data_IF_930068623535
#
_entry.id   IF_930068623535
#
_cell.length_a   1.000
_cell.length_b   1.000
_cell.length_c   1.000
_cell.angle_alpha   90.00
_cell.angle_beta   90.00
_cell.angle_gamma   90.00
#
_symmetry.space_group_name_H-M   'P 1'
#
loop_
_entity.id
_entity.type
_entity.pdbx_description
1 polymer ?
#
# COMPACT_ATOMS: atom_id res chain seq x y z
N UNK A 1 51.77 -28.49 -2.26
CA UNK A 1 51.66 -29.81 -2.51
C UNK A 1 50.11 -29.85 -3.35
N UNK A 2 50.51 -29.88 -4.80
CA UNK A 2 49.78 -31.07 -5.71
C UNK A 2 48.50 -31.08 -6.10
N UNK A 3 47.69 -30.13 -7.12
CA UNK A 3 47.44 -30.60 -7.85
C UNK A 3 46.90 -31.50 -8.50
N UNK A 4 45.67 -31.42 -9.46
CA UNK A 4 45.39 -31.76 -11.01
C UNK A 4 43.96 -31.74 -11.06
N UNK A 5 43.43 -30.82 -11.69
CA UNK A 5 43.42 -30.68 -13.18
C UNK A 5 42.25 -32.40 -14.05
N UNK A 6 40.82 -32.04 -14.44
CA UNK A 6 41.00 -32.01 -15.74
C UNK A 6 39.38 -32.56 -16.19
N UNK A 7 38.37 -31.71 -17.26
CA UNK A 7 38.40 -31.82 -18.59
C UNK A 7 37.21 -32.03 -19.02
N UNK A 8 36.78 -31.35 -19.51
CA UNK A 8 35.48 -31.29 -21.16
C UNK A 8 35.19 -32.22 -21.29
N UNK A 9 33.64 -32.70 -21.63
CA UNK A 9 33.02 -33.00 -23.46
C UNK A 9 32.14 -32.09 -23.47
N UNK A 10 32.06 -31.30 -24.84
CA UNK A 10 31.24 -30.62 -26.13
C UNK A 10 30.22 -31.91 -26.24
N UNK A 11 29.35 -31.88 -26.75
CA UNK A 11 28.64 -32.31 -27.89
C UNK A 11 27.46 -31.46 -28.34
N UNK A 12 27.56 -31.17 -29.19
CA UNK A 12 26.66 -30.78 -30.51
C UNK A 12 25.74 -31.10 -31.46
N UNK A 13 24.34 -31.02 -31.19
CA UNK A 13 24.00 -31.77 -32.55
C UNK A 13 22.26 -31.32 -32.32
N UNK A 14 21.74 -30.00 -33.45
CA UNK A 14 21.71 -30.21 -34.65
C UNK A 14 20.41 -30.57 -35.33
N UNK A 15 19.11 -30.14 -35.31
CA UNK A 15 18.50 -30.10 -36.57
C UNK A 15 17.59 -31.11 -36.81
N UNK A 16 16.18 -30.93 -36.86
CA UNK A 16 15.61 -30.72 -37.98
C UNK A 16 13.88 -29.47 -37.72
N UNK A 17 13.70 -29.16 -39.00
CA UNK A 17 12.25 -28.46 -39.33
C UNK A 17 11.40 -29.54 -40.02
N UNK A 18 10.12 -29.44 -40.13
CA UNK A 18 9.19 -29.65 -41.00
C UNK A 18 8.03 -29.06 -40.55
N UNK A 19 7.30 -27.89 -41.46
CA UNK A 19 6.23 -27.64 -42.22
C UNK A 19 5.36 -28.80 -42.37
N UNK A 20 4.02 -28.08 -42.45
CA UNK A 20 2.94 -28.46 -43.56
C UNK A 20 1.33 -28.15 -42.89
N UNK A 21 1.26 -26.63 -43.15
CA UNK A 21 0.26 -26.61 -44.00
C UNK A 21 -1.43 -27.71 -44.69
N UNK A 22 -1.96 -25.95 -44.44
CA UNK A 22 -3.56 -25.94 -45.18
C UNK A 22 -4.75 -27.20 -44.82
N UNK A 23 -5.87 -26.95 -44.41
CA UNK A 23 -6.70 -26.17 -45.29
C UNK A 23 -7.97 -25.93 -45.03
N UNK A 24 -8.77 -24.79 -45.93
CA UNK A 24 -10.32 -24.26 -45.36
C UNK A 24 -10.75 -25.68 -45.72
N UNK A 25 -11.91 -24.98 -45.07
CA UNK A 25 -13.45 -25.23 -45.96
C UNK A 25 -14.22 -24.67 -44.81
N UNK A 26 -15.27 -23.39 -46.04
CA UNK A 26 -16.09 -22.96 -45.49
C UNK A 26 -17.82 -23.44 -45.84
N UNK A 27 -18.69 -23.32 -45.16
CA UNK A 27 -19.81 -23.91 -45.72
C UNK A 27 -21.11 -22.99 -44.58
N UNK A 28 -21.45 -22.23 -45.30
CA UNK A 28 -23.05 -21.07 -45.72
C UNK A 28 -23.83 -22.28 -45.31
N UNK A 29 -25.09 -21.07 -44.52
CA UNK A 29 -26.88 -21.12 -45.11
C UNK A 29 -27.25 -22.16 -44.00
N UNK A 30 -28.88 -22.11 -43.65
CA UNK A 30 -29.83 -21.38 -44.24
C UNK A 30 -31.29 -21.09 -42.72
N UNK A 31 -31.74 -20.18 -43.38
CA UNK A 31 -32.62 -19.95 -42.74
C UNK A 31 -33.83 -20.56 -42.59
N UNK A 32 -34.63 -20.88 -41.54
CA UNK A 32 -36.31 -20.62 -41.81
C UNK A 32 -36.60 -20.54 -40.49
N UNK A 33 -37.96 -19.51 -40.74
CA UNK A 33 -38.59 -18.89 -39.75
C UNK A 33 -39.57 -20.03 -39.89
N UNK A 34 -40.54 -19.82 -38.86
CA UNK A 34 -41.69 -20.29 -38.15
C UNK A 34 -42.80 -19.48 -37.72
N UNK A 35 -44.01 -19.22 -37.94
CA UNK A 35 -45.24 -18.35 -37.13
C UNK A 35 -45.75 -19.54 -36.02
N UNK A 36 -46.03 -18.29 -35.08
CA UNK A 36 -47.19 -18.08 -34.44
C UNK A 36 -48.24 -19.43 -33.73
N UNK A 37 -48.53 -19.65 -32.50
CA UNK A 37 -50.38 -20.31 -32.73
C UNK A 37 -50.76 -19.37 -31.09
N UNK A 38 -51.55 -18.47 -31.16
CA UNK A 38 -52.21 -17.52 -30.19
C UNK A 38 -53.04 -18.60 -29.08
N UNK A 39 -53.02 -18.75 -28.11
CA UNK A 39 -54.48 -19.30 -27.19
C UNK A 39 -54.73 -18.35 -26.40
N UNK A 40 -55.72 -17.89 -26.05
CA UNK A 40 -56.08 -16.90 -25.12
C UNK A 40 -57.35 -17.73 -24.19
N UNK A 41 -56.77 -17.63 -22.69
CA UNK A 41 -57.44 -17.98 -21.82
C UNK A 41 -58.17 -16.85 -20.76
N UNK A 42 -58.68 -16.69 -20.54
CA UNK A 42 -59.79 -15.85 -19.64
C UNK A 42 -59.35 -15.78 -18.25
N UNK A 43 -58.84 -14.87 -17.47
CA UNK A 43 -58.69 -14.16 -15.94
C UNK A 43 -59.95 -14.95 -15.34
N UNK A 44 -60.03 -14.83 -14.19
CA UNK A 44 -60.55 -14.87 -12.62
C UNK A 44 -59.47 -13.43 -12.25
N UNK A 45 -59.69 -12.35 -11.65
CA UNK A 45 -58.98 -11.40 -10.94
C UNK A 45 -60.04 -11.77 -9.16
N UNK A 46 -58.63 -11.51 -8.18
CA UNK A 46 -59.17 -11.68 -6.93
C UNK A 46 -58.20 -10.57 -6.61
N UNK A 47 -58.90 -9.41 -5.56
CA UNK A 47 -58.28 -8.60 -5.23
C UNK A 47 -57.07 -8.58 -4.65
N UNK A 48 -55.78 -7.88 -5.14
CA UNK A 48 -54.53 -8.12 -4.44
C UNK A 48 -54.76 -6.23 -3.48
N UNK A 49 -54.18 -6.24 -2.20
CA UNK A 49 -53.88 -5.30 -1.16
C UNK A 49 -52.70 -4.83 -2.23
N UNK A 50 -52.92 -3.19 -2.37
CA UNK A 50 -52.74 -2.26 -2.52
C UNK A 50 -51.09 -1.93 -1.34
N UNK A 51 -50.00 -2.80 -1.62
CA UNK A 51 -48.71 -2.55 -0.63
C UNK A 51 -48.17 -0.89 -1.45
N UNK A 52 -48.74 0.48 -0.81
CA UNK A 52 -47.88 1.47 -0.93
C UNK A 52 -46.21 1.15 -0.73
N UNK A 53 -45.25 0.87 -1.62
CA UNK A 53 -44.01 1.02 -1.56
C UNK A 53 -43.34 2.28 -1.58
N UNK A 54 -43.36 3.32 -0.51
CA UNK A 54 -42.76 4.11 -0.61
C UNK A 54 -41.33 4.04 -1.15
N UNK A 55 -41.16 4.15 -2.38
CA UNK A 55 -39.70 4.73 -2.78
C UNK A 55 -39.31 5.50 -2.14
N UNK A 56 -38.36 5.45 -1.48
CA UNK A 56 -37.86 6.19 -0.31
C UNK A 56 -36.54 6.97 -1.68
N UNK A 57 -37.34 7.61 -2.45
CA UNK A 57 -35.99 7.93 -3.32
C UNK A 57 -34.42 8.61 -2.56
N UNK A 58 -33.90 7.88 -2.23
CA UNK A 58 -32.39 8.72 -1.68
C UNK A 58 -32.19 9.92 -2.78
N UNK A 59 -32.19 10.92 -2.86
CA UNK A 59 -31.60 12.01 -3.36
C UNK A 59 -29.91 11.52 -2.91
N UNK A 60 -29.52 10.74 -3.80
CA UNK A 60 -28.49 10.82 -4.64
C UNK A 60 -27.99 12.30 -4.41
N UNK A 61 -27.15 13.14 -3.72
CA UNK A 61 -26.80 14.37 -3.65
C UNK A 61 -25.60 14.37 -4.81
N UNK A 62 -25.42 14.41 -5.67
CA UNK A 62 -24.63 14.14 -6.93
C UNK A 62 -24.41 16.13 -7.19
N UNK A 63 -23.37 16.43 -5.77
CA UNK A 63 -22.89 17.95 -5.89
C UNK A 63 -22.18 17.23 -6.85
N UNK A 64 -22.02 17.01 -8.15
CA UNK A 64 -21.20 17.28 -9.10
C UNK A 64 -20.27 18.63 -8.54
N UNK A 65 -18.82 18.23 -7.86
CA UNK A 65 -17.75 19.26 -7.32
C UNK A 65 -17.73 19.67 -8.77
N UNK A 66 -17.97 21.07 -8.61
CA UNK A 66 -18.18 21.81 -9.93
C UNK A 66 -16.53 21.77 -10.12
N UNK A 67 -15.95 21.67 -10.66
CA UNK A 67 -14.50 21.82 -11.76
C UNK A 67 -13.88 23.31 -11.48
N UNK A 68 -13.36 23.63 -10.01
CA UNK A 68 -13.00 24.57 -10.02
C UNK A 68 -11.63 25.36 -11.00
N UNK A 69 -11.73 26.42 -11.83
CA UNK A 69 -10.84 26.49 -12.98
C UNK A 69 -9.38 26.81 -12.15
N UNK A 70 -8.10 26.49 -13.20
CA UNK A 70 -7.08 26.61 -12.33
C UNK A 70 -6.14 28.21 -12.05
N UNK A 71 -7.17 28.62 -12.78
CA UNK A 71 -6.91 29.90 -12.22
C UNK A 71 -7.58 30.34 -10.65
N UNK A 72 -9.00 30.11 -10.42
CA UNK A 72 -9.59 30.58 -9.12
C UNK A 72 -8.28 29.41 -8.27
N UNK A 73 -8.09 28.19 -8.45
CA UNK A 73 -7.51 27.61 -7.40
C UNK A 73 -6.18 28.20 -6.94
N UNK A 74 -5.25 28.23 -8.18
CA UNK A 74 -4.43 29.67 -7.63
C UNK A 74 -4.73 30.79 -6.94
N UNK A 75 -5.93 31.55 -7.35
CA UNK A 75 -6.25 32.35 -6.50
C UNK A 75 -6.38 31.80 -4.73
N UNK A 76 -7.43 31.36 -4.88
CA UNK A 76 -7.67 30.33 -3.53
C UNK A 76 -6.28 30.07 -2.68
N UNK A 77 -5.44 29.75 -3.63
CA UNK A 77 -4.07 29.54 -2.58
C UNK A 77 -3.41 30.64 -2.24
N UNK A 78 -3.39 31.57 -3.13
CA UNK A 78 -2.53 32.68 -2.35
C UNK A 78 -3.87 33.58 -1.36
N UNK A 79 -5.11 32.84 -1.30
CA UNK A 79 -5.68 33.67 -0.60
C UNK A 79 -5.39 32.90 0.80
N UNK A 80 -5.16 31.96 1.16
CA UNK A 80 -4.81 30.59 1.78
C UNK A 80 -3.41 31.68 2.73
N UNK A 81 -2.33 31.90 1.62
CA UNK A 81 -0.81 32.36 2.39
C UNK A 81 -1.38 33.75 2.76
N UNK A 82 -2.42 34.36 2.42
CA UNK A 82 -2.37 35.92 2.91
C UNK A 82 -3.14 35.68 4.59
N UNK A 83 -3.93 34.67 5.00
CA UNK A 83 -5.11 34.17 6.22
C UNK A 83 -3.69 33.64 6.87
N UNK A 84 -3.48 32.41 6.72
CA UNK A 84 -2.20 31.69 7.47
C UNK A 84 -0.82 31.94 6.60
N UNK A 85 0.16 32.84 7.06
CA UNK A 85 1.36 33.26 6.37
C UNK A 85 1.89 31.88 6.96
N UNK A 86 3.28 31.32 5.98
CA UNK A 86 4.29 30.42 6.29
C UNK A 86 4.71 30.64 7.68
N UNK A 87 5.20 31.83 8.17
CA UNK A 87 6.23 31.86 9.72
C UNK A 87 5.02 31.58 10.78
N UNK A 88 3.94 31.51 10.51
CA UNK A 88 2.89 30.74 11.69
C UNK A 88 2.54 29.57 11.55
N UNK A 89 3.54 28.65 10.67
CA UNK A 89 3.72 27.10 10.68
C UNK A 89 4.77 26.96 11.47
N UNK A 90 5.77 27.73 12.14
CA UNK A 90 6.63 28.04 12.96
C UNK A 90 5.97 27.49 14.81
N UNK A 91 4.92 28.08 14.95
CA UNK A 91 4.20 28.38 16.11
C UNK A 91 4.17 26.80 16.90
N UNK A 92 4.17 26.57 17.51
CA UNK A 92 3.56 25.28 18.28
C UNK A 92 3.33 25.22 19.46
N UNK A 93 2.16 25.01 20.55
CA UNK A 93 2.07 25.85 21.81
C UNK A 93 1.09 24.67 22.17
N UNK A 94 1.57 23.70 22.77
CA UNK A 94 1.05 22.41 23.03
C UNK A 94 -0.54 22.27 24.21
N UNK A 95 -1.14 22.05 23.86
CA UNK A 95 -2.81 21.71 24.94
C UNK A 95 -2.00 21.72 26.68
N UNK A 96 -2.95 22.54 27.09
CA UNK A 96 -2.51 22.60 28.80
C UNK A 96 -2.75 21.46 29.10
N UNK A 97 -3.44 20.76 28.77
CA UNK A 97 -3.48 19.09 29.02
C UNK A 97 -3.16 18.09 28.65
N UNK A 98 -2.22 17.98 27.57
CA UNK A 98 -1.40 17.38 26.78
C UNK A 98 -1.01 15.93 27.49
N UNK A 99 -1.53 14.89 27.25
CA UNK A 99 -1.43 13.36 27.88
C UNK A 99 -0.91 12.39 26.82
N UNK A 100 0.36 12.18 26.32
CA UNK A 100 0.29 11.14 25.06
C UNK A 100 0.37 9.84 25.58
N UNK A 101 0.15 9.63 26.95
CA UNK A 101 0.27 8.38 27.34
C UNK A 101 -1.24 8.09 27.67
N UNK A 102 -2.10 9.00 27.88
CA UNK A 102 -3.38 8.83 27.80
C UNK A 102 -3.91 8.53 26.53
N UNK A 103 -3.77 9.16 25.81
CA UNK A 103 -3.83 9.16 24.26
C UNK A 103 -3.58 7.76 23.48
N UNK A 104 -1.99 7.34 23.39
CA UNK A 104 -1.89 5.82 23.02
C UNK A 104 -3.06 4.73 24.14
N UNK A 105 -2.94 4.57 25.50
CA UNK A 105 -4.05 4.01 26.15
C UNK A 105 -4.73 4.11 25.56
N UNK A 106 -6.16 5.26 25.20
CA UNK A 106 -7.26 5.31 24.49
C UNK A 106 -7.25 4.68 22.90
N UNK A 107 -5.87 4.39 22.41
CA UNK A 107 -5.91 3.69 21.02
C UNK A 107 -5.64 1.95 21.45
N UNK A 108 -5.28 1.73 22.56
CA UNK A 108 -4.82 0.59 22.91
C UNK A 108 -6.37 0.02 23.09
N UNK A 109 -7.18 0.17 23.72
CA UNK A 109 -8.81 0.09 23.64
C UNK A 109 -9.67 -1.00 22.27
N UNK A 110 -8.85 -0.35 21.20
CA UNK A 110 -9.62 -0.73 19.95
C UNK A 110 -8.73 -1.88 19.23
N UNK A 111 -7.36 -2.30 20.34
CA UNK A 111 -6.18 -2.98 19.08
C UNK A 111 -6.52 -4.80 19.55
N UNK A 112 -5.79 -5.52 19.55
CA UNK A 112 -5.93 -7.09 19.80
C UNK A 112 -5.23 -6.87 21.24
N UNK A 113 -5.83 -7.54 22.41
CA UNK A 113 -5.55 -6.94 23.81
C UNK A 113 -3.69 -7.53 23.77
N UNK A 114 -3.53 -9.28 23.16
CA UNK A 114 -2.33 -9.33 23.79
C UNK A 114 -1.12 -9.10 22.70
N UNK A 115 -1.41 -8.02 21.34
CA UNK A 115 -0.48 -7.65 20.92
C UNK A 115 -0.06 -6.13 21.37
N UNK A 116 -1.26 -5.51 22.56
CA UNK A 116 -0.80 -4.36 22.90
C UNK A 116 0.76 -3.84 23.27
N UNK A 117 1.12 -5.08 24.53
CA UNK A 117 2.37 -5.32 24.98
C UNK A 117 3.28 -5.37 23.92
N UNK A 118 3.48 -6.07 23.05
CA UNK A 118 4.48 -6.07 21.88
C UNK A 118 4.84 -4.75 21.25
N UNK A 119 3.35 -4.08 21.13
CA UNK A 119 3.37 -2.83 20.17
C UNK A 119 4.28 -1.89 21.12
N UNK A 120 3.74 -1.37 22.35
CA UNK A 120 4.48 -0.52 23.62
C UNK A 120 5.88 -1.12 23.74
N UNK A 121 6.53 -2.45 23.45
CA UNK A 121 7.91 -2.77 23.28
C UNK A 121 8.83 -2.20 22.74
N UNK A 122 8.45 -2.73 21.07
CA UNK A 122 8.63 -1.67 19.86
C UNK A 122 8.87 -0.52 19.74
N UNK A 123 7.93 -0.25 20.65
CA UNK A 123 7.67 1.34 20.18
C UNK A 123 8.70 2.04 21.50
N UNK A 124 9.22 1.71 22.60
CA UNK A 124 10.21 1.90 23.28
C UNK A 124 11.46 1.92 23.14
N UNK A 125 12.01 1.00 22.20
CA UNK A 125 13.09 0.88 21.43
C UNK A 125 14.08 2.14 21.14
N UNK A 126 13.61 2.91 20.80
CA UNK A 126 13.76 4.35 20.40
C UNK A 126 12.69 4.99 20.48
N UNK A 127 13.45 6.39 20.08
CA UNK A 127 12.48 7.77 20.02
C UNK A 127 11.97 7.68 18.25
N UNK A 128 12.64 7.41 17.44
CA UNK A 128 12.12 6.92 16.01
C UNK A 128 11.05 5.95 16.15
N UNK A 129 11.45 4.87 16.92
CA UNK A 129 10.29 3.76 16.80
C UNK A 129 9.08 4.21 17.65
N UNK A 130 9.21 5.05 18.11
CA UNK A 130 8.10 5.68 19.60
C UNK A 130 7.41 6.35 18.29
N UNK A 131 8.18 7.50 17.81
CA UNK A 131 7.53 8.48 17.05
C UNK A 131 6.65 7.69 15.54
N UNK A 132 6.88 6.69 15.50
CA UNK A 132 6.26 5.91 14.48
C UNK A 132 4.91 5.09 14.58
N UNK A 133 5.05 4.70 16.18
CA UNK A 133 3.65 4.49 16.80
C UNK A 133 2.85 5.49 17.20
N UNK A 134 2.77 6.67 17.08
CA UNK A 134 2.55 7.84 17.80
C UNK A 134 2.11 8.78 16.92
N UNK A 135 1.46 8.21 15.96
CA UNK A 135 0.40 9.13 15.04
C UNK A 135 -0.97 9.91 15.39
N UNK A 136 -1.30 9.35 16.61
CA UNK A 136 -2.83 9.53 16.91
C UNK A 136 -1.96 11.09 18.09
N UNK A 137 -1.10 10.83 18.81
CA UNK A 137 -0.17 11.80 19.55
C UNK A 137 0.04 13.42 18.01
N UNK A 138 1.03 13.23 17.43
CA UNK A 138 0.91 13.98 16.92
C UNK A 138 -0.23 14.44 16.00
N UNK A 139 -1.36 14.09 15.57
CA UNK A 139 -2.58 14.07 15.03
C UNK A 139 -2.84 15.44 16.08
N UNK A 140 -3.34 15.03 17.03
CA UNK A 140 -3.66 15.89 18.83
C UNK A 140 -3.06 16.94 18.85
N UNK A 141 -1.43 17.05 18.41
CA UNK A 141 -0.59 18.15 18.71
C UNK A 141 -0.96 19.49 17.78
N UNK A 142 -1.14 18.59 16.73
CA UNK A 142 -1.19 19.30 15.24
C UNK A 142 -3.19 20.17 15.52
N UNK A 143 -3.72 19.59 15.98
CA UNK A 143 -4.85 20.09 15.91
C UNK A 143 -4.92 21.79 16.30
N UNK A 144 -4.13 22.53 17.18
CA UNK A 144 -4.19 23.36 17.39
C UNK A 144 -3.27 24.32 16.86
N UNK A 145 -2.61 24.25 15.78
CA UNK A 145 -1.75 24.24 14.70
C UNK A 145 -2.34 25.20 14.01
N UNK A 146 -1.89 26.21 13.21
CA UNK A 146 -2.40 27.16 12.18
C UNK A 146 -2.11 26.17 11.00
N UNK A 147 -3.31 25.99 9.83
CA UNK A 147 -3.70 25.53 8.61
C UNK A 147 -4.58 26.45 8.01
N UNK A 148 -3.99 26.11 6.55
CA UNK A 148 -4.73 27.31 5.46
C UNK A 148 -5.73 26.70 4.88
N UNK A 149 -6.70 25.46 5.69
CA UNK A 149 -7.98 25.12 4.91
C UNK A 149 -7.68 24.09 3.91
N UNK A 150 -6.53 23.93 3.33
CA UNK A 150 -6.40 23.21 2.14
C UNK A 150 -6.23 21.32 2.89
N UNK A 151 -7.58 21.07 2.57
CA UNK A 151 -7.68 19.92 2.62
C UNK A 151 -7.69 18.70 1.31
N UNK A 152 -6.40 17.55 1.86
CA UNK A 152 -6.51 16.65 1.21
C UNK A 152 -6.58 15.17 1.71
N UNK A 153 -6.50 14.19 0.96
CA UNK A 153 -6.36 12.33 1.86
C UNK A 153 -5.26 12.78 1.89
N UNK A 154 -4.55 12.53 3.25
CA UNK A 154 -3.67 12.67 4.11
C UNK A 154 -2.98 11.28 4.24
N UNK A 155 -1.60 10.94 3.99
CA UNK A 155 -1.36 9.38 4.81
C UNK A 155 -1.42 9.28 6.16
N UNK A 156 -1.70 11.10 7.23
CA UNK A 156 -1.56 10.05 8.51
C UNK A 156 -0.27 9.82 9.23
N UNK A 157 -0.04 9.26 8.62
CA UNK A 157 1.78 8.13 9.30
C UNK A 157 2.66 8.80 8.26
N UNK A 158 2.68 10.14 7.95
CA UNK A 158 3.66 10.69 6.98
C UNK A 158 5.84 10.51 7.94
N UNK A 159 6.44 9.65 7.92
CA UNK A 159 7.74 9.60 8.16
C UNK A 159 8.56 8.50 7.06
N UNK A 160 9.71 8.71 6.89
CA UNK A 160 11.19 7.89 6.22
C UNK A 160 10.84 6.17 6.04
N UNK A 161 10.23 5.68 6.50
CA UNK A 161 10.23 4.43 6.90
C UNK A 161 8.87 4.06 6.27
N UNK A 162 7.65 4.54 5.97
CA UNK A 162 6.64 4.50 5.56
C UNK A 162 6.50 4.80 3.90
N UNK A 163 7.76 5.03 3.16
CA UNK A 163 8.56 5.77 1.81
C UNK A 163 8.87 4.50 1.65
N UNK A 164 8.70 3.22 0.21
CA UNK A 164 8.99 2.19 -0.04
C UNK A 164 9.14 1.89 -1.30
N UNK A 165 9.99 0.78 -1.83
CA UNK A 165 9.84 0.50 -2.90
C UNK A 165 8.90 -1.12 -3.04
N UNK A 166 8.07 -0.83 -3.98
CA UNK A 166 7.13 -2.13 -4.40
C UNK A 166 6.85 -2.21 -5.61
N UNK A 167 6.61 -3.22 -6.20
CA UNK A 167 6.31 -3.83 -7.81
C UNK A 167 5.10 -3.41 -7.54
N UNK A 168 4.65 -2.26 -8.87
CA UNK A 168 3.46 -1.99 -9.38
C UNK A 168 2.85 -3.07 -10.34
N UNK A 169 1.11 -3.10 -10.83
CA UNK A 169 0.84 -4.25 -11.45
C UNK A 169 1.45 -4.42 -12.70
N UNK A 170 2.27 -3.48 -13.51
CA UNK A 170 3.30 -3.87 -14.86
C UNK A 170 4.76 -4.45 -13.91
N UNK A 171 4.98 -4.86 -12.84
CA UNK A 171 5.61 -5.30 -12.43
C UNK A 171 7.20 -4.04 -12.31
N UNK A 172 7.02 -2.88 -12.90
CA UNK A 172 7.90 -1.94 -12.51
C UNK A 172 8.21 -1.89 -10.66
N UNK A 173 9.50 -1.24 -10.72
CA UNK A 173 10.09 -1.02 -9.40
C UNK A 173 9.22 0.16 -9.30
N UNK A 174 8.42 0.98 -8.19
CA UNK A 174 7.91 2.14 -8.06
C UNK A 174 8.36 2.32 -6.70
N UNK A 175 8.40 3.60 -5.97
CA UNK A 175 8.85 4.36 -5.04
C UNK A 175 7.46 5.03 -4.38
N UNK A 176 6.85 4.69 -3.64
CA UNK A 176 5.70 6.05 -2.94
C UNK A 176 5.78 5.21 -1.52
N UNK A 177 4.36 5.41 -0.83
CA UNK A 177 3.99 5.26 0.16
C UNK A 177 3.42 4.37 0.80
N UNK A 178 4.01 3.21 1.41
CA UNK A 178 3.14 1.87 1.65
C UNK A 178 2.11 1.67 2.76
N UNK A 179 2.11 2.22 3.55
CA UNK A 179 0.92 2.40 4.18
C UNK A 179 0.22 3.85 4.16
N UNK A 180 -0.99 3.18 4.65
CA UNK A 180 -2.65 4.21 4.65
C UNK A 180 -3.18 3.81 5.44
N UNK A 181 -2.82 3.21 6.76
CA UNK A 181 -3.15 2.46 7.88
C UNK A 181 -4.23 3.42 8.86
N UNK A 182 -3.10 4.59 9.06
CA UNK A 182 -3.78 6.28 9.28
C UNK A 182 -4.91 6.96 8.58
N UNK A 183 -5.14 7.14 7.54
CA UNK A 183 -5.25 7.43 6.44
C UNK A 183 -6.29 8.64 6.42
N UNK A 184 -7.08 10.07 6.77
CA UNK A 184 -8.05 10.47 6.68
C UNK A 184 -8.36 11.76 5.79
N UNK A 185 -9.32 12.23 5.50
CA UNK A 185 -9.30 13.86 4.53
C UNK A 185 -8.64 15.14 6.02
N UNK A 186 -7.74 15.61 5.72
CA UNK A 186 -7.35 16.70 6.93
C UNK A 186 -6.43 17.89 6.07
N UNK A 187 -5.98 18.69 7.18
CA UNK A 187 -5.13 19.89 6.55
C UNK A 187 -3.98 19.07 5.55
N UNK A 188 -3.52 19.49 4.80
CA UNK A 188 -2.21 18.81 4.17
C UNK A 188 -1.31 19.03 4.85
N UNK A 189 -0.54 20.36 5.65
CA UNK A 189 0.20 20.79 6.53
C UNK A 189 0.82 19.17 7.20
N UNK A 190 -0.11 18.60 7.94
CA UNK A 190 -0.05 18.06 8.72
C UNK A 190 0.99 16.56 8.58
N UNK A 191 0.41 16.02 7.23
CA UNK A 191 1.73 15.20 6.77
C UNK A 191 2.84 15.90 6.57
N UNK A 192 3.06 17.26 6.11
CA UNK A 192 4.28 17.98 6.32
C UNK A 192 5.00 18.07 6.84
N UNK A 193 4.52 18.57 8.36
CA UNK A 193 5.34 19.09 9.64
C UNK A 193 5.66 17.36 10.40
N UNK A 194 4.67 16.23 9.97
CA UNK A 194 4.73 15.16 10.06
C UNK A 194 6.09 14.64 9.78
N UNK A 195 6.01 14.09 8.24
CA UNK A 195 7.36 14.19 7.80
C UNK A 195 8.90 15.44 7.96
N UNK A 196 8.80 16.31 8.07
CA UNK A 196 9.38 17.05 8.37
C UNK A 196 10.00 16.50 10.15
N UNK A 197 9.36 16.69 10.91
CA UNK A 197 9.83 16.28 12.67
C UNK A 197 10.15 14.89 12.35
N UNK A 198 9.61 13.95 11.54
CA UNK A 198 10.64 12.45 11.27
C UNK A 198 12.14 12.72 10.92
N UNK A 199 12.07 13.56 10.25
CA UNK A 199 14.00 13.46 9.62
C UNK A 199 14.45 14.23 10.62
N UNK A 200 14.07 14.92 11.48
CA UNK A 200 15.22 15.61 12.49
C UNK A 200 14.80 14.62 13.66
N UNK A 201 13.95 13.84 13.92
CA UNK A 201 14.21 12.39 15.14
C UNK A 201 14.98 11.44 14.52
N UNK A 202 14.58 10.95 12.91
CA UNK A 202 15.20 10.00 12.58
C UNK A 202 17.20 10.41 12.43
N UNK A 203 17.08 11.67 12.29
CA UNK A 203 18.61 12.01 12.61
C UNK A 203 19.19 12.02 13.38
N UNK A 204 18.24 12.65 14.54
CA UNK A 204 19.14 12.65 15.92
C UNK A 204 19.88 10.78 16.42
N UNK A 205 18.45 10.14 16.24
CA UNK A 205 18.56 8.69 16.88
C UNK A 205 19.23 8.29 15.62
N UNK A 206 19.95 8.48 14.96
CA UNK A 206 21.21 7.45 13.51
C UNK A 206 22.47 8.90 14.32
N UNK A 207 22.42 9.52 14.90
CA UNK A 207 23.81 9.90 16.20
C UNK A 207 23.96 11.44 14.62
N UNK A 208 23.01 11.39 14.26
CA UNK A 208 23.16 12.78 12.97
C UNK A 208 23.92 13.97 13.53
N UNK A 209 24.92 14.96 12.88
CA UNK A 209 24.90 16.40 13.30
C UNK A 209 23.79 17.33 13.56
N UNK A 210 23.66 17.97 13.79
CA UNK A 210 22.31 18.76 13.73
C UNK A 210 22.53 19.96 12.39
N UNK A 211 23.31 20.45 11.58
CA UNK A 211 23.58 20.81 10.33
C UNK A 211 23.25 19.06 9.59
N UNK A 212 22.77 18.21 9.31
CA UNK A 212 23.01 17.22 9.04
C UNK A 212 21.19 16.69 8.70
N UNK A 213 20.53 16.35 9.83
CA UNK A 213 19.57 16.12 9.87
C UNK A 213 18.59 17.52 9.44
N UNK A 214 19.18 18.60 9.61
CA UNK A 214 18.38 19.85 9.35
C UNK A 214 18.51 20.21 7.83
N UNK A 215 19.68 20.27 7.11
CA UNK A 215 19.41 19.85 6.01
C UNK A 215 18.79 18.82 5.18
N UNK A 216 18.70 17.73 5.79
CA UNK A 216 18.03 16.87 5.17
C UNK A 216 16.19 17.08 5.06
N UNK A 217 15.82 17.78 6.64
CA UNK A 217 14.54 18.32 6.44
C UNK A 217 14.40 19.13 5.92
N UNK A 218 14.80 20.52 5.32
CA UNK A 218 15.03 21.39 4.43
C UNK A 218 14.58 20.73 2.96
N UNK A 219 15.68 20.05 2.34
CA UNK A 219 15.46 19.07 1.50
C UNK A 219 14.82 18.48 1.03
N UNK A 220 14.22 17.84 2.34
CA UNK A 220 12.09 16.74 1.82
C UNK A 220 11.31 17.77 1.75
N UNK A 221 11.16 19.26 2.36
CA UNK A 221 10.36 20.03 2.45
C UNK A 221 9.90 21.01 0.98
N UNK A 222 11.78 21.22 0.41
CA UNK A 222 11.94 21.65 -0.76
C UNK A 222 11.52 21.05 -1.80
N UNK A 223 11.51 20.05 -1.80
CA UNK A 223 11.43 18.82 -3.02
C UNK A 223 10.27 18.71 -2.92
N UNK A 224 8.98 18.59 -2.13
CA UNK A 224 7.59 18.42 -1.99
C UNK A 224 6.90 19.74 -2.95
N UNK A 225 7.67 20.84 -2.18
CA UNK A 225 6.95 22.03 -2.37
C UNK A 225 7.29 22.17 -4.08
N UNK A 226 8.53 21.69 -4.77
CA UNK A 226 9.18 22.03 -5.88
C UNK A 226 7.97 20.88 -7.16
N UNK A 227 7.47 19.40 -6.52
CA UNK A 227 6.62 18.80 -7.01
C UNK A 227 5.32 19.00 -7.05
N UNK A 228 5.19 19.79 -6.06
CA UNK A 228 3.36 20.52 -6.22
C UNK A 228 3.43 21.15 -7.16
N UNK A 229 4.46 22.40 -7.30
CA UNK A 229 4.21 23.01 -8.04
C UNK A 229 4.45 22.58 -9.62
N UNK A 230 5.10 21.70 -9.84
CA UNK A 230 5.22 21.00 -11.44
C UNK A 230 3.62 20.02 -11.59
N UNK A 231 3.37 19.37 -10.29
CA UNK A 231 2.33 19.10 -10.64
C UNK A 231 0.54 19.95 -11.22
N UNK A 232 0.94 21.14 -10.43
CA UNK A 232 0.33 21.88 -10.29
C UNK A 232 0.23 22.70 -11.78
N UNK A 233 1.04 22.79 -12.82
CA UNK A 233 1.62 22.90 -13.93
C UNK A 233 1.27 21.75 -15.34
N UNK A 234 0.56 20.60 -14.61
CA UNK A 234 0.11 19.85 -15.62
C UNK A 234 -1.16 19.38 -15.94
N UNK A 235 -1.82 18.34 -16.66
CA UNK A 235 -3.41 18.29 -16.26
C UNK A 235 -3.38 17.15 -15.71
N UNK A 236 -4.69 17.20 -14.77
CA UNK A 236 -5.14 15.93 -13.94
C UNK A 236 -4.81 14.59 -14.42
N UNK A 237 -5.50 14.24 -15.90
CA UNK A 237 -4.18 12.93 -16.13
C UNK A 237 -2.84 12.61 -15.88
N UNK A 238 -2.61 13.54 -16.34
CA UNK A 238 -1.08 13.53 -16.42
C UNK A 238 -0.21 13.36 -14.72
N UNK A 239 -0.88 13.91 -13.95
CA UNK A 239 -0.19 14.00 -12.71
C UNK A 239 -1.04 12.67 -12.21
N UNK A 240 -2.25 11.88 -12.81
CA UNK A 240 -2.29 10.65 -12.19
C UNK A 240 -1.49 9.25 -12.59
N UNK A 241 -1.05 9.21 -13.55
CA UNK A 241 -0.40 8.57 -13.64
C UNK A 241 0.99 9.02 -13.49
N UNK A 242 1.61 9.83 -12.89
CA UNK A 242 2.97 10.03 -12.27
C UNK A 242 3.31 8.90 -11.18
N UNK A 243 4.39 8.32 -11.18
CA UNK A 243 5.05 7.45 -10.34
C UNK A 243 6.92 8.03 -10.34
N UNK A 244 7.18 7.68 -9.25
CA UNK A 244 8.36 7.61 -9.36
C UNK A 244 9.41 5.99 -9.24
N UNK A 245 9.79 5.94 -10.91
CA UNK A 245 10.67 4.55 -10.87
C UNK A 245 11.75 4.65 -10.18
N UNK A 246 11.72 3.31 -9.79
CA UNK A 246 13.08 3.52 -8.55
C UNK A 246 14.33 3.34 -10.01
N UNK A 247 14.75 2.46 -10.99
CA UNK A 247 15.56 2.36 -12.00
C UNK A 247 16.04 4.32 -11.99
N UNK A 248 14.92 4.92 -13.06
CA UNK A 248 15.21 5.64 -13.13
C UNK A 248 15.76 6.79 -11.97
N UNK A 249 15.42 6.83 -10.76
CA UNK A 249 16.20 7.63 -9.68
C UNK A 249 17.26 7.42 -9.72
N UNK A 250 17.56 6.17 -9.58
CA UNK A 250 19.21 5.48 -9.36
C UNK A 250 19.84 6.15 -10.72
N UNK A 251 19.60 5.55 -11.88
CA UNK A 251 20.42 6.54 -12.87
C UNK A 251 20.46 8.28 -12.95
N UNK A 252 19.55 8.84 -12.50
CA UNK A 252 19.51 10.10 -12.33
C UNK A 252 20.51 10.39 -11.29
N UNK A 253 20.57 9.60 -10.07
CA UNK A 253 21.39 10.13 -9.03
C UNK A 253 22.97 9.73 -8.89
N UNK A 254 22.90 8.48 -10.32
CA UNK A 254 24.39 7.74 -10.63
C UNK A 254 24.92 9.60 -11.84
N UNK A 255 24.26 10.00 -12.56
CA UNK A 255 24.46 11.01 -13.84
C UNK A 255 25.16 12.32 -12.77
N UNK A 256 24.24 12.70 -11.36
CA UNK A 256 24.77 13.74 -10.19
C UNK A 256 26.28 13.06 -9.62
N UNK A 257 26.40 11.71 -9.45
CA UNK A 257 27.41 11.89 -8.74
C UNK A 257 28.46 11.56 -9.84
N UNK A 258 28.86 11.30 -10.94
CA UNK A 258 29.70 11.57 -12.05
C UNK A 258 30.81 12.57 -11.55
N UNK A 259 29.64 13.91 -11.47
CA UNK A 259 30.41 15.06 -11.21
C UNK A 259 31.33 15.05 -10.02
N UNK A 260 31.57 14.41 -8.88
CA UNK A 260 32.18 14.52 -7.78
C UNK A 260 33.20 12.74 -7.21
N UNK A 261 34.49 13.22 -7.10
CA UNK A 261 35.50 12.04 -6.86
C UNK A 261 35.28 11.62 -5.23
N UNK A 262 34.33 11.27 -4.72
CA UNK A 262 34.33 11.40 -3.10
C UNK A 262 34.32 9.97 -2.79
N UNK A 263 35.05 9.11 -2.12
CA UNK A 263 35.25 7.55 -2.28
C UNK A 263 33.68 7.15 -0.84
N UNK A 264 33.23 7.89 -0.25
CA UNK A 264 32.30 7.37 0.57
C UNK A 264 30.88 7.67 -0.44
N UNK A 265 31.07 8.47 -1.36
CA UNK A 265 29.60 8.58 -2.15
C UNK A 265 29.29 7.44 -3.11
N UNK A 266 30.75 6.94 -3.92
CA UNK A 266 30.97 5.82 -4.81
C UNK A 266 30.51 4.14 -3.64
N UNK A 267 30.77 4.40 -2.54
CA UNK A 267 30.56 3.36 -1.05
C UNK A 267 28.87 3.26 -0.95
N UNK A 268 28.29 4.09 -0.90
CA UNK A 268 26.24 4.81 -0.49
C UNK A 268 26.27 3.83 -1.85
N UNK A 269 26.53 4.32 -3.17
CA UNK A 269 25.86 4.40 -4.41
C UNK A 269 25.99 2.50 -4.22
N UNK A 270 27.07 2.52 -4.49
CA UNK A 270 27.30 0.77 -4.68
C UNK A 270 26.46 -0.06 -3.09
N UNK A 271 25.95 0.26 -1.90
CA UNK A 271 25.32 -0.24 -1.05
C UNK A 271 23.14 0.05 -1.84
N UNK A 272 23.47 1.20 -2.34
CA UNK A 272 22.31 1.23 -3.16
C UNK A 272 21.79 0.35 -4.09
N UNK A 273 22.71 0.07 -5.31
CA UNK A 273 22.48 -0.57 -5.96
C UNK A 273 22.41 -2.08 -5.68
N UNK A 274 23.15 -2.66 -4.64
CA UNK A 274 23.08 -3.92 -3.74
C UNK A 274 21.12 -3.58 -3.20
N UNK A 275 21.29 -2.81 -2.90
CA UNK A 275 19.56 -3.03 -2.24
C UNK A 275 18.68 -3.29 -3.05
N UNK A 276 18.86 -2.47 -4.32
CA UNK A 276 18.19 -2.30 -5.12
C UNK A 276 17.92 -3.67 -5.53
N UNK A 277 19.34 -4.51 -6.10
CA UNK A 277 19.32 -5.87 -6.71
C UNK A 277 18.64 -6.70 -5.72
N UNK A 278 18.50 -6.91 -4.37
CA UNK A 278 18.08 -7.47 -3.15
C UNK A 278 16.24 -6.80 -3.33
N UNK A 279 15.45 -5.74 -3.53
CA UNK A 279 14.72 -5.79 -3.87
C UNK A 279 13.70 -6.68 -5.23
N UNK A 280 14.65 -6.70 -5.75
CA UNK A 280 14.27 -7.04 -7.81
C UNK A 280 13.96 -8.77 -7.16
N UNK A 281 15.33 -9.12 -6.14
CA UNK A 281 15.08 -10.87 -6.05
C UNK A 281 13.86 -11.25 -4.85
N UNK A 282 12.79 -10.17 -4.20
CA UNK A 282 12.34 -10.41 -3.33
C UNK A 282 10.84 -11.04 -4.01
N UNK A 283 10.87 -11.87 -4.36
CA UNK A 283 9.88 -12.65 -4.68
C UNK A 283 8.54 -13.38 -4.08
N UNK A 284 7.63 -13.95 -4.44
CA UNK A 284 6.87 -14.59 -3.46
C UNK A 284 7.64 -16.19 -3.41
N UNK A 285 8.50 -16.36 -4.28
CA UNK A 285 9.55 -17.70 -3.77
C UNK A 285 9.94 -17.65 -2.78
N UNK A 286 10.89 -16.15 -2.62
CA UNK A 286 11.36 -15.85 -1.17
C UNK A 286 10.66 -16.05 -0.11
N UNK A 287 9.56 -15.32 0.07
CA UNK A 287 8.36 -15.12 0.94
C UNK A 287 8.07 -16.61 1.42
N UNK A 288 7.68 -17.45 0.58
CA UNK A 288 7.11 -18.69 0.76
C UNK A 288 8.30 -19.52 1.43
N UNK A 289 9.99 -19.55 0.72
CA UNK A 289 10.87 -19.92 1.30
C UNK A 289 11.33 -19.68 2.64
N UNK A 290 10.88 -18.33 2.97
CA UNK A 290 10.73 -17.47 4.62
C UNK A 290 9.89 -17.70 5.55
N UNK A 291 8.37 -18.26 5.09
CA UNK A 291 7.55 -18.22 5.93
C UNK A 291 7.31 -19.53 6.09
N UNK A 292 7.55 -20.49 5.19
CA UNK A 292 6.94 -21.43 5.11
C UNK A 292 8.28 -22.86 5.39
N UNK A 293 7.50 -24.40 5.72
CA UNK A 293 8.31 -25.47 6.05
C UNK A 293 7.83 -26.08 4.96
N UNK A 294 8.63 -27.70 4.39
CA UNK A 294 7.84 -29.01 4.70
C UNK A 294 7.75 -29.45 5.96
N UNK A 295 6.56 -30.10 5.84
CA UNK A 295 5.99 -30.82 7.45
C UNK A 295 5.32 -31.99 6.77
N UNK A 296 5.76 -33.29 6.97
CA UNK A 296 5.24 -34.40 6.39
C UNK A 296 4.71 -34.46 4.68
N UNK A 297 5.14 -34.34 4.10
CA UNK A 297 5.41 -33.80 2.75
C UNK A 297 4.28 -32.76 2.31
N UNK A 298 3.81 -31.66 3.40
CA UNK A 298 2.82 -30.86 2.68
C UNK A 298 3.80 -29.39 3.64
N UNK A 299 3.73 -28.51 2.72
CA UNK A 299 3.93 -26.83 3.05
C UNK A 299 3.15 -26.37 3.89
N UNK A 300 3.58 -25.96 4.97
CA UNK A 300 3.11 -25.01 6.45
C UNK A 300 3.59 -24.39 7.07
N UNK A 301 2.98 -22.86 6.98
CA UNK A 301 3.73 -21.37 7.65
C UNK A 301 4.17 -22.13 8.97
N UNK A 302 5.36 -21.46 8.93
CA UNK A 302 6.60 -21.41 10.40
C UNK A 302 5.58 -21.20 11.32
N UNK A 303 4.89 -21.78 12.08
CA UNK A 303 4.78 -21.46 13.54
C UNK A 303 5.90 -20.64 14.58
N UNK A 304 6.04 -19.54 14.95
CA UNK A 304 7.12 -18.71 15.64
C UNK A 304 6.36 -17.90 16.13
N UNK A 305 5.66 -17.82 17.79
CA UNK A 305 4.65 -17.36 18.60
C UNK A 305 5.81 -16.58 19.80
N UNK A 306 5.55 -15.16 19.46
CA UNK A 306 4.33 -14.72 19.49
C UNK A 306 4.21 -13.53 18.19
N UNK A 307 4.89 -14.41 17.10
CA UNK A 307 5.06 -13.27 16.08
C UNK A 307 4.12 -13.66 14.70
N UNK A 308 4.38 -15.20 14.88
CA UNK A 308 3.68 -15.79 13.59
C UNK A 308 3.31 -16.95 14.50
N UNK A 309 1.63 -17.14 14.76
CA UNK A 309 0.89 -18.22 15.18
C UNK A 309 -0.08 -19.14 14.27
N UNK A 310 0.30 -20.27 13.69
CA UNK A 310 -0.48 -20.41 12.57
C UNK A 310 -1.86 -20.83 13.48
N UNK A 311 -2.91 -21.26 12.36
CA UNK A 311 -4.53 -21.38 12.82
C UNK A 311 -5.19 -21.88 13.22
N UNK A 312 -4.70 -23.29 13.11
CA UNK A 312 -4.78 -24.66 14.42
C UNK A 312 -4.06 -24.38 16.06
N UNK A 313 -3.01 -22.78 16.26
CA UNK A 313 -2.99 -22.72 17.47
C UNK A 313 -3.89 -21.56 17.89
N UNK A 314 -4.43 -20.29 17.07
CA UNK A 314 -5.28 -19.32 17.10
C UNK A 314 -6.80 -19.41 17.85
N UNK A 315 -7.27 -20.70 18.33
CA UNK A 315 -8.18 -21.05 18.15
C UNK A 315 -8.49 -22.64 18.83
N UNK A 316 -9.65 -22.64 19.97
CA UNK A 316 -9.73 -24.22 20.24
C UNK A 316 -10.77 -24.86 19.41
N UNK A 317 -10.96 -24.07 18.26
CA UNK A 317 -11.75 -25.07 17.15
C UNK A 317 -11.34 -26.07 16.17
N UNK A 318 -11.69 -26.51 16.16
CA UNK A 318 -11.45 -27.85 15.05
C UNK A 318 -10.94 -27.59 13.85
N UNK A 319 -9.94 -27.89 13.42
CA UNK A 319 -9.02 -27.30 12.18
C UNK A 319 -10.34 -27.53 10.93
N UNK A 320 -10.53 -28.98 10.42
CA UNK A 320 -11.60 -28.50 9.67
C UNK A 320 -12.92 -27.62 9.44
N UNK A 321 -13.49 -27.12 10.58
CA UNK A 321 -14.52 -26.13 11.09
C UNK A 321 -13.73 -24.74 10.33
N UNK A 322 -12.70 -24.68 11.30
CA UNK A 322 -11.71 -23.38 10.68
C UNK A 322 -12.16 -23.55 9.74
N UNK A 323 -11.24 -24.14 8.40
CA UNK A 323 -11.34 -24.06 7.58
C UNK A 323 -12.48 -24.34 6.47
N UNK A 324 -13.31 -24.65 6.95
CA UNK A 324 -14.84 -24.91 5.75
C UNK A 324 -15.43 -23.63 6.49
N UNK A 325 -15.19 -22.13 7.18
CA UNK A 325 -15.54 -21.28 7.61
C UNK A 325 -14.65 -20.18 6.82
N UNK A 326 -13.34 -20.33 6.62
CA UNK A 326 -12.71 -19.38 5.67
C UNK A 326 -12.70 -19.51 4.40
N UNK A 327 -12.71 -21.11 4.33
CA UNK A 327 -13.55 -21.36 2.43
C UNK A 327 -14.57 -20.54 2.28
N UNK A 328 -15.46 -20.46 3.09
CA UNK A 328 -17.04 -19.92 3.12
C UNK A 328 -16.61 -17.97 3.00
N UNK A 329 -15.50 -17.60 4.07
CA UNK A 329 -15.50 -16.45 3.31
C UNK A 329 -14.68 -15.59 2.46
N UNK A 330 -13.72 -16.73 1.80
CA UNK A 330 -12.84 -16.73 0.16
C UNK A 330 -14.16 -16.77 -0.63
N UNK A 331 -15.40 -17.72 -0.57
CA UNK A 331 -16.16 -17.91 -1.66
C UNK A 331 -17.39 -16.35 -1.26
N UNK A 332 -17.42 -15.93 -0.55
CA UNK A 332 -18.00 -14.68 -0.52
C UNK A 332 -17.44 -13.71 -0.97
N UNK A 333 -15.81 -13.68 -0.29
CA UNK A 333 -14.98 -12.33 -1.31
C UNK A 333 -14.92 -12.27 -2.67
N UNK A 334 -14.55 -13.50 -2.94
CA UNK A 334 -14.54 -14.04 -4.47
C UNK A 334 -16.08 -13.37 -4.83
N UNK A 335 -17.03 -13.41 -4.12
CA UNK A 335 -18.44 -12.55 -5.52
C UNK A 335 -18.16 -10.96 -5.07
N UNK A 336 -17.71 -10.25 -4.58
CA UNK A 336 -16.95 -8.74 -4.73
C UNK A 336 -16.04 -8.36 -5.61
N UNK A 337 -15.41 -9.20 -5.90
CA UNK A 337 -14.14 -9.27 -7.48
C UNK A 337 -14.34 -9.00 -8.53
N UNK A 338 -14.08 -8.44 -9.70
CA UNK A 338 -14.30 -8.35 -10.60
C UNK A 338 -14.00 -9.67 -11.48
N UNK A 339 -14.85 -9.98 -12.86
CA UNK A 339 -14.26 -10.93 -13.43
C UNK A 339 -13.28 -11.91 -14.07
N UNK A 340 -12.55 -10.66 -13.83
CA UNK A 340 -10.68 -11.38 -14.42
C UNK A 340 -9.87 -11.69 -13.30
N UNK A 341 -10.50 -11.02 -11.85
CA UNK A 341 -9.95 -11.37 -10.56
C UNK A 341 -10.36 -12.64 -10.37
N UNK A 342 -12.08 -13.03 -10.24
CA UNK A 342 -12.83 -13.83 -9.76
C UNK A 342 -11.64 -15.09 -10.44
N UNK A 343 -11.94 -14.99 -11.84
CA UNK A 343 -11.16 -16.52 -13.01
C UNK A 343 -9.66 -16.61 -12.20
N UNK A 344 -8.83 -15.29 -11.88
CA UNK A 344 -7.83 -15.64 -11.25
C UNK A 344 -7.43 -16.05 -9.93
N UNK A 345 -8.28 -15.69 -9.16
CA UNK A 345 -8.56 -16.56 -7.83
C UNK A 345 -9.01 -17.99 -7.49
N UNK A 346 -9.93 -18.74 -8.85
CA UNK A 346 -10.00 -19.87 -8.70
C UNK A 346 -9.10 -20.69 -9.40
N UNK A 347 -7.81 -20.16 -9.65
CA UNK A 347 -6.53 -21.08 -9.61
C UNK A 347 -5.82 -21.02 -8.46
N UNK A 348 -6.56 -20.65 -7.36
CA UNK A 348 -6.03 -21.05 -6.20
C UNK A 348 -6.83 -21.58 -5.42
N UNK A 349 -6.31 -22.30 -3.97
CA UNK A 349 -6.51 -23.14 -2.94
C UNK A 349 -6.06 -22.79 -1.54
N UNK A 350 -6.93 -22.29 -0.79
CA UNK A 350 -6.35 -22.16 0.48
C UNK A 350 -5.81 -23.34 1.76
N UNK A 351 -4.42 -23.27 1.45
CA UNK A 351 -3.71 -24.36 1.98
C UNK A 351 -3.16 -24.12 3.49
N UNK A 352 -2.97 -22.83 3.99
CA UNK A 352 -2.81 -22.90 5.62
C UNK A 352 -2.95 -21.60 5.78
N UNK A 353 -3.06 -21.12 7.26
CA UNK A 353 -3.62 -19.63 7.30
C UNK A 353 -2.67 -19.55 8.67
N UNK A 354 -2.16 -18.34 9.14
CA UNK A 354 -1.68 -17.97 10.23
C UNK A 354 -1.81 -16.26 10.75
N UNK A 355 -1.85 -15.32 12.17
CA UNK A 355 -1.64 -14.38 12.59
C UNK A 355 -0.12 -14.19 12.38
N UNK A 356 -0.17 -13.39 11.56
CA UNK A 356 1.59 -12.58 11.71
C UNK A 356 1.30 -10.86 12.27
N UNK A 357 2.61 -10.81 13.50
CA UNK A 357 2.13 -9.27 13.77
C UNK A 357 3.39 -9.09 13.34
N UNK A 358 3.33 -7.71 12.48
CA UNK A 358 3.80 -6.60 11.46
C UNK A 358 3.93 -5.70 12.11
N UNK A 359 4.85 -4.66 11.87
CA UNK A 359 5.28 -3.43 11.81
C UNK A 359 4.88 -2.60 13.56
N UNK A 360 4.80 -1.38 13.70
CA UNK A 360 4.63 -0.98 15.16
C UNK A 360 3.28 0.49 15.30
N UNK A 361 3.22 0.36 14.25
CA UNK A 361 1.53 1.42 13.68
C UNK A 361 0.36 0.26 13.40
N UNK A 362 0.71 -0.90 12.98
CA UNK A 362 -0.75 -1.72 12.06
C UNK A 362 -1.76 -2.27 13.38
N UNK A 363 -2.99 -1.99 12.98
CA UNK A 363 -4.40 -2.19 13.94
C UNK A 363 -4.43 -3.34 14.17
N UNK A 364 -4.19 -4.19 12.91
CA UNK A 364 -4.55 -5.99 13.09
C UNK A 364 -3.68 -6.45 11.74
N UNK A 365 -2.86 -6.56 11.86
CA UNK A 365 -2.12 -7.61 10.85
C UNK A 365 -2.57 -9.17 10.82
N UNK A 366 -3.31 -9.81 10.42
CA UNK A 366 -3.81 -10.32 9.54
C UNK A 366 -3.48 -11.02 8.48
N UNK A 367 -2.37 -12.08 7.67
CA UNK A 367 -1.48 -12.10 6.71
C UNK A 367 -2.34 -13.53 6.36
N UNK A 368 -3.47 -13.23 5.40
CA UNK A 368 -3.70 -14.65 5.15
C UNK A 368 -2.47 -15.22 3.93
N UNK A 369 -1.94 -16.38 3.83
CA UNK A 369 -1.25 -16.55 2.68
C UNK A 369 -2.16 -17.37 2.25
N UNK A 370 -2.66 -17.41 0.55
CA UNK A 370 -2.62 -18.24 -0.37
C UNK A 370 -1.20 -19.11 -1.24
N UNK A 371 -1.16 -19.94 -1.10
CA UNK A 371 -0.61 -20.66 -1.97
C UNK A 371 -0.93 -21.33 -3.03
#
# INVERSE_FOLDING_TARGET
MTAKTASASKRTAKTAATSNRSSKTAATSDRSSKKAATSSRTAKTTPTAKRTSAARTRKRSDAQAELVAPQQRAAAGKAARTTTPLEAHAEFQPASQRDPVALLLSQAKTRVPDLVPIRHGRMLVSPFTFYRGAALVMASDLESTPTSDLRTQLCGDAHPSNFGAYASPERRLVFDINDFDETLPGPFEWDIKRLAASFVIAGRNNGFAKKQYRKATLAAVEAYRTAIRDFAAQTILTVWYQHLEIEQAIADYKATLTAGKSKERKARFKATEAALAKAHTRDTLQAIGKLTAVVDGKRQIINNPPLVIRGEYMTDMDSDVLFDRLRALVASYRKTLQSDRRQLLDHFTLTDIAQKVVGVGSRDSRVDSFA
#
